data_IF_730665131721
#
_entry.id   IF_730665131721
#
_cell.length_a   1.000
_cell.length_b   1.000
_cell.length_c   1.000
_cell.angle_alpha   90.00
_cell.angle_beta   90.00
_cell.angle_gamma   90.00
#
_symmetry.space_group_name_H-M   'P 1'
#
loop_
_entity.id
_entity.type
_entity.pdbx_description
1 polymer ?
#
# COMPACT_ATOMS: atom_id res chain seq x y z
N UNK A 1 -0.05 -10.97 9.02
CA UNK A 1 0.40 -9.47 8.59
C UNK A 1 0.23 -10.76 6.84
N UNK A 2 0.59 -10.00 6.27
CA UNK A 2 0.79 -10.18 4.88
C UNK A 2 1.72 -11.08 4.40
N UNK A 3 3.05 -11.32 4.74
CA UNK A 3 3.69 -12.04 4.33
C UNK A 3 4.19 -13.52 4.30
N UNK A 4 3.07 -13.95 5.55
CA UNK A 4 2.43 -15.68 5.14
C UNK A 4 1.71 -15.89 3.96
N UNK A 5 1.14 -14.78 3.43
CA UNK A 5 0.63 -15.26 1.64
C UNK A 5 1.58 -15.09 0.85
N UNK A 6 2.41 -14.16 1.09
CA UNK A 6 3.72 -14.25 -0.20
C UNK A 6 5.14 -15.24 0.31
N UNK A 7 5.62 -15.62 1.03
CA UNK A 7 5.98 -16.93 1.61
C UNK A 7 5.41 -18.50 0.66
N UNK A 8 4.15 -18.29 0.18
CA UNK A 8 3.64 -18.98 -0.76
C UNK A 8 4.02 -18.99 -2.37
N UNK A 9 4.13 -18.33 -2.73
CA UNK A 9 4.53 -17.67 -4.00
C UNK A 9 5.98 -17.61 -4.27
N UNK A 10 6.84 -16.73 -3.25
CA UNK A 10 8.20 -16.90 -3.49
C UNK A 10 9.01 -17.30 -2.17
N UNK A 11 9.74 -17.91 -2.07
CA UNK A 11 11.16 -17.78 -0.99
C UNK A 11 12.02 -16.70 -0.86
N UNK A 12 12.05 -15.71 -1.49
CA UNK A 12 13.33 -14.64 -1.76
C UNK A 12 12.58 -13.27 -1.13
N UNK A 13 12.30 -13.37 -0.09
CA UNK A 13 11.58 -12.35 0.82
C UNK A 13 12.56 -11.13 1.49
N UNK A 14 12.36 -9.67 1.04
CA UNK A 14 12.94 -9.19 2.16
C UNK A 14 11.88 -7.97 2.84
N UNK A 15 12.45 -7.43 3.88
CA UNK A 15 11.47 -6.54 4.67
C UNK A 15 12.60 -5.66 4.68
N UNK A 16 11.61 -4.37 5.12
CA UNK A 16 12.03 -3.10 5.72
C UNK A 16 11.38 -2.46 6.67
N UNK A 17 11.78 -2.47 7.84
CA UNK A 17 11.31 -1.73 8.93
C UNK A 17 11.84 -1.05 9.84
N UNK A 18 11.96 0.35 9.61
CA UNK A 18 12.26 1.25 10.20
C UNK A 18 12.59 1.10 11.51
N UNK A 19 11.68 1.17 11.96
CA UNK A 19 11.13 1.00 13.94
C UNK A 19 11.69 -0.03 14.14
N UNK A 20 13.08 0.53 15.43
CA UNK A 20 13.74 -0.69 15.78
C UNK A 20 13.24 -1.51 16.59
N UNK A 21 12.11 -1.16 17.49
CA UNK A 21 11.48 -2.35 17.69
C UNK A 21 10.35 -3.28 16.90
N UNK A 22 10.11 -2.67 16.71
CA UNK A 22 9.12 -3.59 15.26
C UNK A 22 10.62 -4.41 14.43
N UNK A 23 11.53 -3.95 14.28
CA UNK A 23 12.30 -4.47 13.15
C UNK A 23 13.57 -5.78 14.33
N UNK A 24 13.35 -5.77 15.53
CA UNK A 24 13.78 -7.20 16.25
C UNK A 24 12.48 -7.59 16.04
N UNK A 25 11.15 -7.32 16.37
CA UNK A 25 9.96 -8.20 16.53
C UNK A 25 10.15 -9.22 15.04
N UNK A 26 10.44 -8.76 14.11
CA UNK A 26 10.20 -8.65 13.05
C UNK A 26 11.26 -10.37 11.95
N UNK A 27 12.23 -9.53 12.77
CA UNK A 27 13.82 -10.41 13.01
C UNK A 27 13.62 -11.40 13.82
N UNK A 28 13.51 -11.66 14.86
CA UNK A 28 13.05 -13.13 15.78
C UNK A 28 11.93 -13.39 15.06
N UNK A 29 10.65 -12.95 14.67
CA UNK A 29 9.25 -13.87 13.98
C UNK A 29 9.87 -14.54 12.64
N UNK A 30 10.76 -13.84 11.70
CA UNK A 30 10.81 -14.52 10.40
C UNK A 30 12.39 -15.22 10.51
N UNK A 31 13.21 -15.39 11.53
CA UNK A 31 14.68 -16.21 11.83
C UNK A 31 14.25 -17.59 10.77
N UNK A 32 13.56 -18.39 11.24
CA UNK A 32 13.24 -19.89 10.91
C UNK A 32 12.82 -19.70 8.93
N UNK A 33 12.31 -18.59 8.91
CA UNK A 33 11.64 -18.51 7.71
C UNK A 33 13.13 -18.10 6.32
N UNK A 34 13.82 -17.38 7.29
CA UNK A 34 15.32 -17.06 6.09
C UNK A 34 15.06 -15.78 5.66
N UNK A 35 13.70 -15.03 5.99
CA UNK A 35 13.83 -13.83 5.66
C UNK A 35 14.62 -12.58 6.27
N UNK A 36 15.04 -11.85 5.38
CA UNK A 36 16.22 -10.81 5.68
C UNK A 36 15.34 -9.35 6.15
N UNK A 37 15.70 -9.25 7.47
CA UNK A 37 14.65 -7.63 7.83
C UNK A 37 15.91 -6.71 7.79
N UNK A 38 15.84 -5.95 7.06
CA UNK A 38 16.59 -4.47 7.16
C UNK A 38 16.16 -2.95 7.96
N UNK A 39 17.00 -2.11 8.30
CA UNK A 39 16.42 -1.24 8.96
C UNK A 39 16.10 -0.32 7.98
N UNK A 40 16.90 -0.17 6.93
CA UNK A 40 16.18 0.74 5.71
C UNK A 40 17.11 0.39 4.48
N UNK A 41 16.01 0.85 3.50
CA UNK A 41 16.88 0.60 1.65
C UNK A 41 18.33 0.60 1.47
N UNK A 42 19.16 1.74 2.44
CA UNK A 42 20.16 1.69 1.71
C UNK A 42 21.61 0.64 1.97
N UNK A 43 20.93 -0.43 3.08
CA UNK A 43 21.42 -1.44 2.88
C UNK A 43 21.82 -2.37 1.76
N UNK A 44 20.42 -2.12 1.04
CA UNK A 44 19.90 -3.40 0.13
C UNK A 44 20.82 -3.30 -1.52
N UNK A 45 21.87 -3.73 -1.11
CA UNK A 45 22.72 -4.29 -2.60
C UNK A 45 22.35 -5.19 -3.80
N UNK A 46 20.35 -5.66 -3.28
CA UNK A 46 19.94 -6.24 -4.56
C UNK A 46 18.85 -6.02 -5.22
N UNK A 47 18.73 -6.28 -6.41
CA UNK A 47 17.44 -6.20 -7.41
C UNK A 47 16.91 -7.10 -7.37
N UNK A 48 14.78 -6.24 -7.10
CA UNK A 48 13.80 -7.12 -7.04
C UNK A 48 13.09 -6.95 -7.94
N UNK A 49 12.28 -7.94 -8.24
CA UNK A 49 11.55 -8.66 -9.66
C UNK A 49 9.77 -7.50 -8.75
N UNK A 50 9.84 -7.38 -7.47
CA UNK A 50 8.24 -6.59 -6.87
C UNK A 50 8.99 -6.04 -5.86
N UNK A 51 8.73 -4.91 -5.56
CA UNK A 51 8.86 -3.80 -4.88
C UNK A 51 7.43 -3.53 -4.16
N UNK A 52 7.29 -3.51 -3.16
CA UNK A 52 5.36 -3.97 -2.46
C UNK A 52 5.55 -2.58 -1.27
N UNK A 53 4.47 -1.79 -1.42
CA UNK A 53 4.29 -0.56 -0.37
C UNK A 53 2.52 -0.82 0.19
N UNK A 54 2.42 -1.51 0.77
CA UNK A 54 1.04 -1.95 1.60
C UNK A 54 0.76 -0.64 2.97
N UNK A 55 -0.17 0.17 2.55
CA UNK A 55 -0.28 1.18 3.43
C UNK A 55 0.96 1.79 4.03
N UNK A 56 2.05 2.43 3.23
CA UNK A 56 3.34 3.20 3.57
C UNK A 56 3.48 4.44 3.47
N UNK A 57 3.50 4.56 1.83
CA UNK A 57 3.66 6.31 1.44
C UNK A 57 2.59 7.12 1.64
N UNK A 58 1.94 6.41 2.13
CA UNK A 58 0.79 7.80 2.82
C UNK A 58 1.26 8.65 4.24
N UNK A 59 2.43 7.88 4.95
CA UNK A 59 3.31 7.97 5.98
C UNK A 59 4.22 9.05 5.99
N UNK A 60 4.75 9.01 4.55
CA UNK A 60 5.87 9.58 3.95
C UNK A 60 5.62 10.76 3.28
N UNK A 61 6.34 12.29 4.03
CA UNK A 61 6.17 13.41 3.42
C UNK A 61 6.79 13.69 2.25
N UNK A 62 8.00 12.95 1.82
CA UNK A 62 8.83 12.76 0.46
C UNK A 62 8.88 11.61 0.00
N UNK A 63 7.37 11.14 -0.04
CA UNK A 63 7.15 9.56 -0.74
C UNK A 63 7.70 9.64 -2.20
N UNK A 64 7.44 10.59 -3.06
CA UNK A 64 8.02 10.61 -4.20
C UNK A 64 9.90 10.26 -4.43
N UNK A 65 10.56 11.09 -3.69
CA UNK A 65 11.78 10.56 -3.51
C UNK A 65 12.40 9.29 -3.12
N UNK A 66 11.02 8.89 -2.11
CA UNK A 66 11.20 7.47 -1.37
C UNK A 66 11.21 6.51 -2.41
N UNK A 67 9.94 6.92 -3.10
CA UNK A 67 9.87 5.64 -4.68
C UNK A 67 11.27 5.64 -5.39
N UNK A 68 11.35 6.65 -5.69
CA UNK A 68 12.85 6.89 -6.47
C UNK A 68 13.94 6.46 -6.06
N UNK A 69 14.32 6.16 -5.12
CA UNK A 69 15.30 5.83 -4.50
C UNK A 69 14.93 4.43 -4.27
N UNK A 70 13.80 3.97 -4.37
CA UNK A 70 13.79 1.94 -4.46
C UNK A 70 13.36 1.70 -5.86
N UNK A 71 13.63 2.81 -6.98
CA UNK A 71 13.26 2.33 -8.22
C UNK A 71 14.53 2.03 -8.82
N UNK A 72 15.98 2.25 -7.95
CA UNK A 72 16.96 1.70 -8.47
C UNK A 72 17.42 0.40 -7.91
N UNK A 73 16.67 -0.38 -6.69
CA UNK A 73 16.45 -1.33 -6.36
C UNK A 73 15.77 -2.24 -7.24
N UNK A 74 14.46 -1.88 -8.11
CA UNK A 74 13.67 -2.83 -9.06
C UNK A 74 14.88 -3.08 -10.39
N UNK A 75 14.34 -4.21 -10.66
CA UNK A 75 14.90 -4.89 -12.23
C UNK A 75 14.32 -4.20 -13.15
N UNK A 76 14.82 -3.87 -14.09
CA UNK A 76 14.08 -3.62 -15.92
C UNK A 76 13.20 -4.78 -15.49
N UNK A 77 11.91 -4.58 -16.16
CA UNK A 77 10.75 -5.29 -16.17
C UNK A 77 9.87 -5.67 -14.68
N UNK A 78 10.47 -5.09 -14.13
CA UNK A 78 10.14 -5.76 -12.56
C UNK A 78 8.65 -4.63 -11.83
N UNK A 79 7.94 -4.68 -11.27
CA UNK A 79 6.52 -4.40 -10.72
C UNK A 79 6.98 -3.77 -9.36
N UNK A 80 6.47 -2.06 -8.99
CA UNK A 80 6.26 -1.67 -7.91
C UNK A 80 4.62 -1.83 -7.57
N UNK A 81 4.09 -2.19 -6.72
CA UNK A 81 2.68 -2.61 -6.50
C UNK A 81 2.89 -1.43 -5.38
N UNK A 82 1.96 -0.24 -5.28
CA UNK A 82 1.76 0.32 -4.33
C UNK A 82 0.20 -0.17 -3.73
N UNK A 83 -0.21 0.10 -2.39
CA UNK A 83 -1.48 0.40 -1.89
C UNK A 83 -1.63 1.15 -0.65
N UNK A 84 -2.17 2.19 -1.04
CA UNK A 84 -2.96 3.27 -0.07
C UNK A 84 -4.37 4.08 0.14
N UNK A 85 -4.67 4.38 1.34
CA UNK A 85 -6.06 5.19 1.12
C UNK A 85 -6.20 6.48 0.24
N UNK A 86 -7.56 6.28 -0.04
CA UNK A 86 -7.81 6.90 -1.12
C UNK A 86 -8.93 8.36 -1.01
N UNK A 87 -8.60 9.31 -1.93
CA UNK A 87 -9.69 10.50 -1.42
C UNK A 87 -9.13 11.46 -0.33
N UNK A 88 -8.49 12.29 -0.54
CA UNK A 88 -8.32 13.12 0.81
C UNK A 88 -9.81 13.71 1.26
N UNK A 89 -10.71 13.87 0.75
CA UNK A 89 -12.09 14.21 1.12
C UNK A 89 -12.76 13.35 2.18
N UNK A 90 -12.04 11.78 1.95
CA UNK A 90 -12.31 10.63 2.99
C UNK A 90 -11.37 10.94 3.93
N UNK A 91 -10.42 11.67 4.67
CA UNK A 91 -9.31 11.98 5.49
C UNK A 91 -9.86 12.11 6.71
N UNK A 92 -10.04 11.76 7.88
CA UNK A 92 -10.52 11.43 9.00
C UNK A 92 -9.69 11.87 10.44
N UNK A 93 -9.98 11.67 11.73
CA UNK A 93 -9.22 11.88 12.70
C UNK A 93 -8.59 10.30 12.88
N UNK A 94 -9.00 9.51 12.37
CA UNK A 94 -8.79 8.27 12.48
C UNK A 94 -7.50 8.44 11.67
N UNK A 95 -7.15 8.73 10.33
CA UNK A 95 -6.02 9.07 9.19
C UNK A 95 -4.87 9.70 10.46
N UNK A 96 -5.39 10.54 10.98
CA UNK A 96 -4.33 11.69 11.61
C UNK A 96 -3.94 10.84 12.84
N UNK A 97 -4.59 10.34 13.44
CA UNK A 97 -3.71 9.40 14.98
C UNK A 97 -3.03 8.07 14.46
N UNK A 98 -3.48 7.51 13.34
CA UNK A 98 -2.33 6.15 12.67
C UNK A 98 -1.43 7.47 11.91
N UNK A 99 -1.49 8.48 11.95
CA UNK A 99 0.01 8.72 11.17
C UNK A 99 -0.04 9.55 9.90
N UNK A 100 -1.41 9.04 9.14
CA UNK A 100 -1.24 9.63 7.83
C UNK A 100 -1.20 11.04 6.99
N UNK A 101 -0.26 11.20 6.40
CA UNK A 101 -0.55 12.83 5.89
C UNK A 101 -1.32 13.27 4.81
N UNK A 102 -1.78 11.89 4.38
CA UNK A 102 -2.59 12.16 2.97
C UNK A 102 -3.22 11.36 2.47
N UNK A 103 -4.32 11.25 1.90
CA UNK A 103 -4.63 10.22 1.37
C UNK A 103 -4.67 10.43 -0.38
N UNK A 104 -4.48 9.52 -1.60
CA UNK A 104 -4.04 9.43 -2.62
C UNK A 104 -5.08 8.91 -3.79
N UNK A 105 -5.07 9.80 -4.89
CA UNK A 105 -6.02 9.55 -6.41
C UNK A 105 -5.43 8.89 -6.89
N UNK A 106 -6.05 8.32 -8.57
CA UNK A 106 -5.49 7.86 -9.62
C UNK A 106 -4.46 9.21 -9.97
N UNK A 107 -4.85 10.44 -9.89
CA UNK A 107 -3.83 11.56 -10.57
C UNK A 107 -2.84 11.70 -10.00
N UNK A 108 -2.45 11.25 -8.74
CA UNK A 108 -1.10 11.00 -7.97
C UNK A 108 -0.41 10.21 -8.95
N UNK A 109 -0.86 8.92 -9.23
CA UNK A 109 0.09 7.82 -10.05
C UNK A 109 0.02 7.91 -11.28
N UNK A 110 -0.89 9.17 -12.21
CA UNK A 110 -0.27 9.27 -13.32
C UNK A 110 0.57 9.75 -13.63
N UNK A 111 0.61 11.24 -12.63
CA UNK A 111 1.70 12.07 -12.55
C UNK A 111 3.13 10.96 -12.35
N UNK A 112 3.20 10.28 -11.04
CA UNK A 112 4.36 9.38 -10.52
C UNK A 112 4.81 8.84 -12.05
N UNK A 113 3.72 8.22 -13.05
CA UNK A 113 4.30 6.92 -13.87
C UNK A 113 5.03 8.04 -14.77
N UNK A 114 4.56 9.11 -15.22
CA UNK A 114 5.04 10.30 -16.10
C UNK A 114 6.66 10.38 -15.44
N UNK A 115 6.60 11.24 -14.16
CA UNK A 115 8.29 11.38 -13.83
C UNK A 115 8.89 10.43 -13.68
N UNK A 116 8.48 9.27 -13.30
CA UNK A 116 9.97 8.37 -13.47
C UNK A 116 9.79 7.13 -14.60
N UNK A 117 8.89 7.55 -15.96
CA UNK A 117 9.10 6.83 -16.78
C UNK A 117 8.46 5.54 -16.77
N UNK A 118 7.40 5.14 -15.73
CA UNK A 118 6.94 3.69 -15.46
C UNK A 118 5.74 3.46 -16.01
N UNK A 119 5.49 2.17 -16.82
CA UNK A 119 3.82 1.44 -17.17
C UNK A 119 3.21 1.42 -16.43
N UNK A 120 1.96 1.83 -16.06
CA UNK A 120 0.60 1.20 -15.16
C UNK A 120 0.11 0.24 -15.73
N UNK A 121 0.48 -0.84 -14.98
CA UNK A 121 -0.48 -2.13 -15.36
C UNK A 121 -1.54 -2.23 -14.77
N UNK A 122 -2.28 -1.56 -13.96
CA UNK A 122 -3.69 -1.46 -12.70
C UNK A 122 -3.72 -0.39 -12.15
N UNK A 123 -4.24 0.39 -11.86
CA UNK A 123 -4.77 1.46 -11.43
C UNK A 123 -6.27 1.53 -11.16
N UNK A 124 -6.68 0.77 -9.97
CA UNK A 124 -8.04 1.06 -9.48
C UNK A 124 -8.22 1.06 -7.99
N UNK A 125 -9.46 1.89 -7.74
CA UNK A 125 -10.33 2.03 -6.36
C UNK A 125 -11.34 0.47 -6.20
N UNK A 126 -10.85 -0.10 -4.29
CA UNK A 126 -11.40 -0.96 -3.92
C UNK A 126 -11.72 -0.68 -2.72
N UNK A 127 -13.12 -1.51 -2.01
CA UNK A 127 -13.30 -1.10 -0.80
C UNK A 127 -14.49 0.13 -1.00
N UNK A 128 -15.17 -0.25 -2.06
CA UNK A 128 -16.53 0.74 -2.03
C UNK A 128 -17.64 0.72 -1.03
N UNK A 129 -17.53 -0.02 0.15
CA UNK A 129 -18.76 -0.20 1.01
C UNK A 129 -18.01 0.21 2.02
N UNK A 130 -16.58 0.68 2.28
CA UNK A 130 -15.63 1.26 3.37
C UNK A 130 -15.85 2.59 2.74
N UNK A 131 -16.05 3.15 1.32
CA UNK A 131 -15.94 4.68 0.91
C UNK A 131 -17.33 4.78 1.80
N UNK A 132 -18.28 4.08 1.00
CA UNK A 132 -19.67 4.77 1.80
C UNK A 132 -19.94 4.26 3.30
N UNK A 133 -19.33 3.60 3.89
CA UNK A 133 -19.25 3.81 5.56
C UNK A 133 -18.65 5.56 5.96
N UNK A 134 -16.84 5.54 5.32
CA UNK A 134 -16.50 6.23 5.82
C UNK A 134 -17.06 8.18 5.39
N UNK A 135 -17.92 7.94 4.36
CA UNK A 135 -18.59 9.10 4.33
C UNK A 135 -20.12 9.25 5.29
N UNK A 136 -21.11 8.16 5.05
CA UNK A 136 -21.84 8.16 5.81
C UNK A 136 -21.28 8.48 7.52
N UNK A 137 -20.12 7.75 8.53
CA UNK A 137 -19.90 8.36 9.54
C UNK A 137 -19.12 9.98 9.52
N UNK A 138 -18.83 10.17 8.67
CA UNK A 138 -18.47 11.83 8.03
C UNK A 138 -19.90 12.76 8.81
N UNK A 139 -20.87 12.30 7.87
CA UNK A 139 -22.48 12.83 7.91
C UNK A 139 -22.94 12.90 9.22
N UNK A 140 -22.87 12.03 10.09
CA UNK A 140 -24.02 11.91 10.77
C UNK A 140 -22.78 10.99 12.22
N UNK A 141 -21.72 11.59 12.36
CA UNK A 141 -20.84 10.97 13.75
C UNK A 141 -20.69 9.81 14.18
N UNK A 142 -21.54 8.89 13.40
CA UNK A 142 -21.47 7.41 13.79
C UNK A 142 -20.45 6.48 14.04
N UNK A 143 -20.55 6.03 15.15
CA UNK A 143 -19.54 5.44 15.61
C UNK A 143 -18.71 4.46 14.92
N UNK A 144 -17.45 4.30 14.76
CA UNK A 144 -16.39 3.11 13.87
C UNK A 144 -16.62 2.27 14.84
N UNK A 145 -17.85 1.05 14.21
CA UNK A 145 -17.67 -0.36 14.73
C UNK A 145 -17.04 -0.56 13.66
N UNK A 146 -15.41 -1.18 14.16
CA UNK A 146 -14.54 -2.22 13.23
C UNK A 146 -15.13 -3.58 13.07
N UNK A 147 -15.84 -4.11 14.31
CA UNK A 147 -16.68 -5.63 13.37
C UNK A 147 -17.63 -5.22 12.72
N UNK A 148 -18.85 -4.68 12.27
CA UNK A 148 -19.12 -4.20 11.52
C UNK A 148 -18.29 -4.01 9.69
N UNK A 149 -17.44 -3.42 10.35
CA UNK A 149 -16.62 -2.89 8.71
C UNK A 149 -15.81 -4.56 8.15
N UNK A 150 -15.24 -5.18 9.16
CA UNK A 150 -14.69 -6.60 8.71
C UNK A 150 -15.75 -7.93 7.89
N UNK A 151 -17.39 -7.60 8.68
CA UNK A 151 -17.92 -8.22 8.37
C UNK A 151 -18.49 -8.07 6.67
N UNK A 152 -18.51 -6.61 6.59
CA UNK A 152 -19.28 -6.33 5.17
C UNK A 152 -17.67 -6.42 3.73
N UNK A 153 -16.78 -6.70 4.34
CA UNK A 153 -15.55 -6.54 3.71
C UNK A 153 -15.91 -7.41 2.04
N UNK A 154 -16.70 -8.91 2.71
CA UNK A 154 -16.67 -10.29 1.28
C UNK A 154 -17.57 -9.04 0.45
N UNK A 155 -18.76 -8.57 1.00
CA UNK A 155 -19.44 -7.62 -0.25
C UNK A 155 -18.79 -6.45 -0.34
N UNK A 156 -17.58 -6.36 -0.39
CA UNK A 156 -17.24 -4.83 -0.83
C UNK A 156 -16.69 -5.00 -2.32
N UNK A 157 -15.98 -6.69 -2.63
CA UNK A 157 -15.54 -6.99 -3.66
C UNK A 157 -16.93 -7.15 -5.08
N UNK A 158 -17.93 -7.72 -4.29
CA UNK A 158 -19.48 -7.66 -5.40
C UNK A 158 -19.89 -6.35 -5.87
N UNK A 159 -19.30 -5.24 -4.93
CA UNK A 159 -20.23 -3.76 -5.11
C UNK A 159 -18.87 -3.08 -5.89
N UNK A 160 -17.51 -3.62 -5.35
CA UNK A 160 -16.33 -3.00 -6.34
C UNK A 160 -15.91 -3.10 -8.10
N UNK A 161 -16.88 -4.59 -7.81
CA UNK A 161 -17.35 -4.70 -9.59
C UNK A 161 -18.27 -4.32 -10.29
N UNK A 162 -19.63 -4.04 -9.64
CA UNK A 162 -20.66 -3.08 -9.69
C UNK A 162 -20.63 -1.41 -10.49
N UNK A 163 -18.96 -0.92 -9.41
CA UNK A 163 -18.69 0.05 -9.77
C UNK A 163 -17.39 0.27 -10.72
N UNK A 164 -17.38 -1.15 -11.25
CA UNK A 164 -16.22 -1.16 -12.06
C UNK A 164 -14.88 -0.27 -11.63
N UNK A 165 -14.75 -0.66 -10.22
CA UNK A 165 -13.53 -0.06 -9.64
C UNK A 165 -13.59 1.28 -9.76
N UNK A 166 -14.36 2.20 -9.75
CA UNK A 166 -14.08 3.57 -9.86
C UNK A 166 -14.33 4.52 -8.68
N UNK A 167 -15.02 3.59 -7.68
CA UNK A 167 -15.35 4.00 -6.20
C UNK A 167 -14.57 3.48 -5.09
N UNK A 168 -14.14 3.46 -4.17
CA UNK A 168 -13.61 2.46 -2.93
C UNK A 168 -12.82 4.05 -2.07
N UNK A 169 -12.53 3.06 -0.60
CA UNK A 169 -11.97 3.74 0.62
C UNK A 169 -10.22 3.60 -0.15
N UNK A 170 -9.61 2.33 -0.51
CA UNK A 170 -8.37 2.25 -0.81
C UNK A 170 -8.08 2.38 -2.24
N UNK A 171 -6.79 2.60 -2.85
CA UNK A 171 -6.43 2.62 -4.01
C UNK A 171 -5.17 1.52 -4.60
N UNK A 172 -5.08 0.73 -5.57
CA UNK A 172 -4.05 -0.40 -5.90
C UNK A 172 -3.50 0.37 -7.02
N UNK A 173 -2.41 0.45 -7.31
CA UNK A 173 -1.64 0.91 -8.10
C UNK A 173 -0.20 -0.21 -8.83
N UNK A 174 0.09 -0.92 -9.81
CA UNK A 174 1.07 -1.21 -10.34
C UNK A 174 1.89 -1.16 -11.65
N UNK A 175 2.76 -0.43 -11.36
CA UNK A 175 4.04 0.17 -12.12
C UNK A 175 4.80 -0.94 -12.38
N UNK A 176 4.99 -0.71 -13.69
CA UNK A 176 6.12 -1.53 -14.47
C UNK A 176 7.34 -0.74 -14.32
N UNK A 177 8.38 -1.18 -14.08
CA UNK A 177 9.53 -0.46 -14.39
C UNK A 177 10.23 -0.72 -16.11
N UNK A 178 10.13 -0.10 -17.06
CA UNK A 178 10.59 -0.04 -17.99
C UNK A 178 11.97 -0.83 -18.68
N UNK A 179 12.03 -1.55 -19.80
CA UNK A 179 13.13 -2.00 -19.78
C UNK A 179 14.56 -1.51 -20.59
#
# INVERSE_FOLDING_TARGET
GLVKYYKKVTKKISLIEPSKNLNSILKKKFKKDKIKVFKNKLVIKRKYETILYMDVIEHIQDYKNEIYLNLKNLKKGGFLVINVPAFNFLYTDFDKNVGHLKRFTKKDFFNLSKKFHLNIKKLEYYDSIGFFLILCSKLKNVSKNIKIWNYLIPLSKVFDNLFFNKIGKSLICVLEKKK
#
